data_IF_704944378899
#
_entry.id   IF_704944378899
#
_cell.length_a   1.000
_cell.length_b   1.000
_cell.length_c   1.000
_cell.angle_alpha   90.00
_cell.angle_beta   90.00
_cell.angle_gamma   90.00
#
_symmetry.space_group_name_H-M   'P 1'
#
loop_
_entity.id
_entity.type
_entity.pdbx_description
1 polymer ?
#
# COMPACT_ATOMS: atom_id res chain seq x y z
N UNK A 1 -45.23 15.16 -62.33
CA UNK A 1 -43.54 15.41 -61.92
C UNK A 1 -42.87 15.11 -60.63
N UNK A 2 -42.39 13.59 -61.08
CA UNK A 2 -41.51 12.77 -60.58
C UNK A 2 -39.92 13.04 -59.54
N UNK A 3 -39.92 13.09 -58.84
CA UNK A 3 -38.85 13.42 -58.19
C UNK A 3 -37.90 12.16 -58.39
N UNK A 4 -36.81 12.03 -59.21
CA UNK A 4 -35.54 11.17 -58.83
C UNK A 4 -35.20 10.80 -58.17
N UNK A 5 -34.85 10.16 -57.33
CA UNK A 5 -33.97 9.17 -56.25
C UNK A 5 -32.33 9.96 -56.06
N UNK A 6 -31.83 10.61 -57.28
CA UNK A 6 -30.70 11.20 -57.45
C UNK A 6 -30.17 12.87 -56.63
N UNK A 7 -31.66 13.29 -56.84
CA UNK A 7 -31.23 15.18 -56.38
C UNK A 7 -31.21 14.95 -54.69
N UNK A 8 -31.78 13.87 -53.63
CA UNK A 8 -31.73 13.55 -52.20
C UNK A 8 -30.30 13.53 -51.78
N UNK A 9 -29.00 13.55 -52.35
CA UNK A 9 -27.75 13.36 -51.84
C UNK A 9 -26.38 13.92 -51.43
N UNK A 10 -27.00 15.34 -52.04
CA UNK A 10 -26.13 16.99 -51.96
C UNK A 10 -26.91 17.89 -50.23
N UNK A 11 -26.63 17.96 -49.53
CA UNK A 11 -27.08 18.97 -48.67
C UNK A 11 -27.17 18.50 -47.23
N UNK A 12 -26.03 18.21 -47.09
CA UNK A 12 -25.60 18.03 -45.18
C UNK A 12 -24.29 17.50 -44.97
N UNK A 13 -23.67 18.62 -45.76
CA UNK A 13 -22.22 18.75 -44.99
C UNK A 13 -21.92 19.61 -43.83
N UNK A 14 -22.95 19.34 -42.90
CA UNK A 14 -22.63 20.21 -41.82
C UNK A 14 -21.09 19.75 -41.18
N UNK A 15 -20.14 20.85 -41.30
CA UNK A 15 -19.08 21.10 -40.28
C UNK A 15 -19.47 21.23 -39.36
N UNK A 16 -19.57 20.24 -38.24
CA UNK A 16 -19.80 20.73 -37.02
C UNK A 16 -18.15 20.98 -36.75
N UNK A 17 -17.87 21.51 -35.75
CA UNK A 17 -16.94 22.05 -35.10
C UNK A 17 -16.62 21.23 -34.10
N UNK A 18 -15.13 20.13 -34.18
CA UNK A 18 -15.08 19.20 -33.31
C UNK A 18 -14.98 20.03 -32.14
N UNK A 19 -15.79 20.29 -31.01
CA UNK A 19 -14.83 20.77 -29.62
C UNK A 19 -14.08 19.62 -28.74
N UNK A 20 -12.77 19.96 -29.20
CA UNK A 20 -12.18 19.20 -28.18
C UNK A 20 -12.59 19.39 -26.93
N UNK A 21 -12.82 18.61 -26.45
CA UNK A 21 -13.23 18.25 -25.06
C UNK A 21 -11.71 17.96 -24.20
N UNK A 22 -11.26 19.16 -23.79
CA UNK A 22 -10.11 19.45 -23.09
C UNK A 22 -10.42 18.73 -21.68
N UNK A 23 -10.05 17.39 -21.65
CA UNK A 23 -9.82 16.36 -20.56
C UNK A 23 -9.73 17.23 -18.88
N UNK A 24 -10.22 17.19 -18.12
CA UNK A 24 -10.18 17.97 -16.84
C UNK A 24 -8.68 17.29 -16.23
N UNK A 25 -7.26 17.70 -15.56
CA UNK A 25 -6.37 17.20 -14.96
C UNK A 25 -7.45 15.97 -14.59
N UNK A 26 -6.93 15.19 -14.37
CA UNK A 26 -7.48 14.44 -13.35
C UNK A 26 -6.58 14.86 -11.88
N UNK A 27 -7.60 14.87 -11.16
CA UNK A 27 -6.85 14.97 -9.41
C UNK A 27 -5.71 14.30 -9.00
N UNK A 28 -5.02 14.66 -8.72
CA UNK A 28 -3.75 13.67 -8.02
C UNK A 28 -3.93 13.71 -6.96
N UNK A 29 -4.97 12.42 -7.07
CA UNK A 29 -4.61 11.93 -5.38
C UNK A 29 -4.11 11.17 -4.83
N UNK A 30 -2.22 11.29 -5.10
CA UNK A 30 -1.40 10.70 -4.34
C UNK A 30 -0.86 11.23 -3.21
N UNK A 31 -0.19 10.50 -2.09
CA UNK A 31 0.32 10.62 -1.04
C UNK A 31 1.28 11.62 -1.51
N UNK A 32 0.37 12.87 -0.27
CA UNK A 32 1.92 13.97 -0.50
C UNK A 32 2.59 13.64 0.27
N UNK A 33 4.12 14.47 -0.42
CA UNK A 33 4.78 14.99 0.52
C UNK A 33 4.63 15.30 2.06
N UNK A 34 4.86 14.99 2.85
CA UNK A 34 4.86 15.27 4.41
C UNK A 34 5.75 14.73 5.50
N UNK A 35 6.08 14.89 6.56
CA UNK A 35 6.74 14.20 7.81
C UNK A 35 5.42 14.06 8.89
N UNK A 36 5.91 12.98 9.52
CA UNK A 36 4.74 12.14 10.32
C UNK A 36 6.07 12.04 11.72
N UNK A 37 5.83 13.12 12.71
CA UNK A 37 6.28 12.56 14.51
C UNK A 37 6.07 11.81 14.91
N UNK A 38 6.65 11.03 15.60
CA UNK A 38 6.01 9.93 16.64
C UNK A 38 5.09 10.06 17.11
N UNK A 39 5.36 11.05 18.37
CA UNK A 39 4.50 11.72 18.88
C UNK A 39 3.00 11.70 18.92
N UNK A 40 3.25 12.26 17.50
CA UNK A 40 1.72 12.97 16.87
C UNK A 40 1.00 11.62 16.11
N UNK A 41 1.52 10.58 15.94
CA UNK A 41 0.84 9.67 15.21
C UNK A 41 -0.15 8.66 16.22
N UNK A 42 -1.46 8.44 15.83
CA UNK A 42 -2.41 7.88 16.49
C UNK A 42 -2.16 6.14 17.05
N UNK A 43 -2.25 5.96 17.98
CA UNK A 43 -2.38 5.15 18.72
C UNK A 43 -3.28 3.85 18.63
N UNK A 44 -3.27 2.72 17.63
CA UNK A 44 -4.42 1.98 18.03
C UNK A 44 -3.49 0.69 18.81
N UNK A 45 -4.84 0.11 19.66
CA UNK A 45 -3.94 -1.13 20.75
C UNK A 45 -5.31 -1.93 19.68
N UNK A 46 -4.57 -3.02 19.39
CA UNK A 46 -5.16 -4.25 19.14
C UNK A 46 -4.69 -5.18 20.30
N UNK A 47 -5.17 -6.79 19.65
CA UNK A 47 -5.14 -8.03 20.80
C UNK A 47 -4.17 -8.26 21.07
N UNK A 48 -2.77 -8.17 20.36
CA UNK A 48 -1.68 -8.91 20.73
C UNK A 48 -0.45 -7.93 20.20
N UNK A 49 -0.65 -6.52 19.90
CA UNK A 49 0.27 -5.63 19.62
C UNK A 49 -0.27 -3.85 19.96
N UNK A 50 0.80 -2.91 19.17
CA UNK A 50 0.31 -1.56 19.53
C UNK A 50 0.64 -1.41 17.88
N UNK A 51 0.17 -0.52 17.09
CA UNK A 51 0.02 -0.01 16.00
C UNK A 51 0.06 1.70 15.74
N UNK A 52 0.42 2.24 15.20
CA UNK A 52 0.70 3.44 14.66
C UNK A 52 0.45 3.92 13.17
N UNK A 53 -0.56 4.24 12.37
CA UNK A 53 -0.32 3.99 11.33
C UNK A 53 0.20 5.84 10.82
N UNK A 54 1.15 5.39 10.05
CA UNK A 54 2.41 6.60 9.41
C UNK A 54 1.20 7.27 7.96
N UNK A 55 1.36 6.21 6.95
CA UNK A 55 0.80 6.68 5.68
C UNK A 55 0.13 5.87 4.98
N UNK A 56 -1.17 5.55 4.14
CA UNK A 56 -1.31 4.66 3.48
C UNK A 56 -2.09 5.88 1.98
N UNK A 57 -1.85 4.96 0.95
CA UNK A 57 -2.35 5.55 -0.25
C UNK A 57 -1.60 4.98 -1.30
N UNK A 58 -1.69 5.88 -2.47
CA UNK A 58 -1.34 5.54 -3.55
C UNK A 58 -0.17 6.51 -3.99
N UNK A 59 0.90 5.85 -4.48
CA UNK A 59 1.99 6.95 -4.74
C UNK A 59 1.60 7.45 -6.21
N UNK A 60 2.85 8.39 -6.81
CA UNK A 60 2.18 9.60 -7.98
C UNK A 60 2.41 8.57 -9.20
N UNK A 61 3.21 7.49 -8.89
CA UNK A 61 3.48 6.13 -9.94
C UNK A 61 2.58 5.44 -9.93
N UNK A 62 1.42 5.73 -9.18
CA UNK A 62 0.32 4.62 -9.13
C UNK A 62 0.49 3.33 -8.41
N UNK A 63 1.14 2.87 -7.54
CA UNK A 63 1.85 1.98 -6.63
C UNK A 63 0.75 2.15 -5.23
N UNK A 64 0.21 1.38 -4.93
CA UNK A 64 -0.38 1.37 -3.57
C UNK A 64 0.80 1.42 -2.52
N UNK A 65 0.79 1.96 -1.63
CA UNK A 65 1.76 1.93 -0.09
C UNK A 65 0.64 2.06 0.92
N UNK A 66 1.34 1.22 1.92
CA UNK A 66 1.12 1.35 3.39
C UNK A 66 2.32 1.38 3.98
N UNK A 67 2.63 2.52 4.98
CA UNK A 67 3.36 2.59 6.34
C UNK A 67 2.89 2.63 7.59
N UNK A 68 3.21 1.54 8.74
CA UNK A 68 3.11 1.66 9.97
C UNK A 68 4.04 1.23 10.90
N UNK A 69 4.29 1.54 11.95
CA UNK A 69 4.71 0.80 13.35
C UNK A 69 3.98 -0.18 13.86
N UNK A 70 4.47 -0.93 14.86
CA UNK A 70 4.19 -2.25 15.18
C UNK A 70 4.99 -2.36 16.55
N UNK A 71 4.46 -2.18 17.93
CA UNK A 71 5.03 -2.62 18.80
C UNK A 71 4.10 -4.22 19.11
N UNK A 72 5.22 -5.30 19.61
CA UNK A 72 5.00 -6.74 20.04
C UNK A 72 5.18 -6.54 21.57
N UNK A 73 4.37 -7.04 22.45
CA UNK A 73 5.11 -7.41 23.67
C UNK A 73 5.99 -8.70 23.36
N UNK A 74 6.65 -8.87 24.92
CA UNK A 74 7.55 -10.58 24.42
C UNK A 74 6.80 -11.60 24.37
N UNK A 75 7.35 -12.47 22.68
CA UNK A 75 6.11 -13.72 22.94
C UNK A 75 5.06 -13.41 21.94
N UNK A 76 5.17 -11.94 21.94
CA UNK A 76 3.47 -11.81 21.03
C UNK A 76 4.08 -12.01 19.09
N UNK A 77 2.99 -12.06 19.15
CA UNK A 77 2.77 -12.06 16.99
C UNK A 77 1.68 -11.14 16.85
N UNK A 78 1.67 -10.13 15.74
CA UNK A 78 0.41 -9.42 15.77
C UNK A 78 -0.97 -10.10 14.75
N UNK A 79 -0.51 -11.31 14.56
CA UNK A 79 -1.19 -12.47 14.10
C UNK A 79 -0.74 -13.60 13.47
N UNK A 80 -1.62 -14.64 12.71
CA UNK A 80 -0.87 -15.74 12.17
C UNK A 80 -0.19 -15.96 11.03
N UNK A 81 0.58 -16.70 10.27
CA UNK A 81 1.36 -16.62 9.17
C UNK A 81 0.27 -16.59 8.15
N UNK A 82 0.49 -15.78 7.22
CA UNK A 82 -0.89 -15.87 6.21
C UNK A 82 0.19 -14.68 4.60
N UNK A 83 -0.51 -14.72 3.91
CA UNK A 83 -0.13 -14.29 2.19
C UNK A 83 -0.67 -13.72 1.98
N UNK A 84 -0.18 -12.50 1.14
CA UNK A 84 -1.30 -10.88 0.07
C UNK A 84 -0.22 -11.04 -1.07
N UNK A 85 -1.03 -9.76 -1.64
CA UNK A 85 -0.01 -9.45 -2.77
C UNK A 85 0.57 -8.61 -3.16
N UNK A 86 0.72 -7.78 -2.33
CA UNK A 86 1.34 -6.48 -1.90
C UNK A 86 3.01 -7.53 -1.61
N UNK A 87 4.06 -7.14 -1.58
CA UNK A 87 5.43 -6.93 -0.73
C UNK A 87 5.56 -6.35 0.52
N UNK A 88 6.15 -6.42 1.43
CA UNK A 88 6.26 -6.10 2.80
C UNK A 88 7.91 -6.20 3.00
N UNK A 89 8.23 -5.39 3.69
CA UNK A 89 9.57 -4.90 4.34
C UNK A 89 9.29 -4.51 5.91
N UNK A 90 10.03 -5.07 6.92
CA UNK A 90 10.66 -4.91 8.21
C UNK A 90 11.46 -4.03 8.02
N UNK A 91 11.55 -3.08 9.31
CA UNK A 91 12.92 -2.30 9.50
C UNK A 91 12.93 -2.33 11.01
N UNK A 92 13.79 -3.03 11.75
CA UNK A 92 13.54 -3.34 13.22
C UNK A 92 14.30 -2.18 14.09
N UNK A 93 13.67 -1.59 14.65
CA UNK A 93 13.50 -0.56 15.55
C UNK A 93 14.45 -0.82 16.72
N UNK A 94 13.99 -1.40 17.52
CA UNK A 94 13.78 -2.00 19.29
C UNK A 94 13.41 -3.56 19.08
N UNK A 95 14.43 -4.48 19.88
CA UNK A 95 14.23 -5.71 20.16
C UNK A 95 14.79 -6.80 19.20
N UNK A 96 13.92 -8.00 19.29
CA UNK A 96 14.61 -9.07 18.23
C UNK A 96 13.08 -9.59 18.57
N UNK A 97 13.31 -9.98 16.90
CA UNK A 97 11.90 -10.28 15.96
C UNK A 97 12.24 -11.93 15.73
N UNK A 98 11.11 -12.90 15.19
CA UNK A 98 11.87 -13.99 14.29
C UNK A 98 10.57 -13.72 12.84
N UNK A 99 11.15 -13.42 11.76
CA UNK A 99 10.31 -13.42 10.54
C UNK A 99 10.30 -14.68 10.19
N UNK A 100 8.96 -15.43 9.89
CA UNK A 100 9.34 -16.49 9.38
C UNK A 100 8.65 -16.40 7.34
N UNK A 101 9.67 -17.14 6.56
CA UNK A 101 9.13 -17.14 5.07
C UNK A 101 9.44 -18.24 4.52
N UNK A 102 7.86 -18.68 4.05
CA UNK A 102 7.74 -20.26 3.44
C UNK A 102 8.20 -21.02 4.53
N UNK A 103 7.98 -21.11 5.66
CA UNK A 103 8.39 -22.18 6.83
C UNK A 103 9.68 -21.84 7.23
N UNK A 104 10.58 -21.01 6.57
CA UNK A 104 12.20 -20.74 7.22
C UNK A 104 11.95 -19.34 7.68
N UNK A 105 12.71 -19.83 9.54
CA UNK A 105 12.86 -18.62 10.25
C UNK A 105 14.52 -17.98 10.14
N UNK A 106 14.34 -16.18 10.03
CA UNK A 106 14.96 -15.58 9.91
C UNK A 106 15.27 -14.78 11.44
N UNK A 107 16.10 -14.20 12.53
CA UNK A 107 16.00 -13.57 13.47
C UNK A 107 16.92 -12.47 13.44
N UNK A 108 15.95 -11.33 13.76
CA UNK A 108 16.25 -10.20 13.04
C UNK A 108 16.25 -9.11 14.23
N UNK A 109 17.46 -7.98 14.45
CA UNK A 109 17.72 -7.30 15.59
C UNK A 109 17.57 -6.11 15.63
N UNK A 110 17.75 -4.78 16.34
CA UNK A 110 17.82 -3.54 15.67
C UNK A 110 18.63 -3.24 14.51
N UNK A 111 18.14 -2.68 13.49
CA UNK A 111 18.92 -2.42 12.24
C UNK A 111 18.72 -3.37 11.11
N UNK A 112 18.21 -4.63 11.23
CA UNK A 112 17.88 -5.25 10.63
C UNK A 112 17.10 -5.73 9.52
N UNK A 113 16.82 -5.43 8.74
CA UNK A 113 15.63 -5.64 7.50
C UNK A 113 15.24 -7.04 7.00
N UNK A 114 13.74 -7.25 7.06
CA UNK A 114 13.54 -8.40 6.64
C UNK A 114 12.81 -7.78 4.86
N UNK A 115 12.60 -8.92 4.04
CA UNK A 115 11.43 -8.35 3.30
C UNK A 115 11.22 -9.88 2.73
N UNK A 116 9.82 -9.77 2.44
CA UNK A 116 8.92 -10.60 1.84
C UNK A 116 8.50 -10.52 0.33
N UNK A 117 8.66 -11.39 -0.50
CA UNK A 117 8.08 -11.05 -1.78
C UNK A 117 6.49 -11.36 -1.88
N UNK A 118 5.58 -11.17 -2.80
CA UNK A 118 4.32 -11.16 -3.35
C UNK A 118 4.17 -12.13 -2.93
N UNK A 119 2.91 -12.75 -2.45
CA UNK A 119 2.51 -14.32 -1.92
C UNK A 119 3.31 -15.23 -1.26
N UNK A 120 4.43 -14.93 -0.47
CA UNK A 120 5.16 -15.63 -0.01
C UNK A 120 4.52 -15.71 1.50
N UNK A 121 4.51 -17.07 2.04
CA UNK A 121 3.32 -17.61 3.36
C UNK A 121 4.61 -16.56 4.33
N UNK A 122 4.20 -15.77 5.20
CA UNK A 122 5.13 -14.86 6.69
C UNK A 122 4.39 -15.20 7.51
N UNK A 123 4.96 -14.61 8.81
CA UNK A 123 4.39 -14.03 9.80
C UNK A 123 5.75 -13.42 10.48
N UNK A 124 5.83 -12.47 11.69
CA UNK A 124 6.73 -11.84 12.45
C UNK A 124 6.21 -12.37 14.39
N UNK A 125 7.48 -12.72 14.74
CA UNK A 125 7.12 -12.75 16.17
C UNK A 125 7.77 -12.16 17.16
N UNK A 126 7.64 -11.63 18.02
CA UNK A 126 8.71 -10.97 18.69
C UNK A 126 9.32 -12.33 20.00
N UNK A 127 10.78 -12.51 19.90
CA UNK A 127 11.48 -13.61 20.28
C UNK A 127 12.26 -13.25 21.17
N UNK A 128 12.07 -11.94 21.41
CA UNK A 128 12.83 -11.19 22.74
C UNK A 128 12.47 -11.13 24.12
N UNK A 129 12.96 -10.86 25.22
CA UNK A 129 12.27 -10.73 26.22
C UNK A 129 11.69 -9.26 26.59
N UNK A 130 12.05 -8.15 26.19
CA UNK A 130 11.43 -7.27 26.06
C UNK A 130 10.30 -6.75 24.71
N UNK A 131 9.63 -5.56 24.85
CA UNK A 131 8.70 -5.07 23.41
C UNK A 131 9.70 -4.96 22.49
N UNK A 132 9.14 -5.27 21.12
CA UNK A 132 10.08 -5.43 20.37
C UNK A 132 9.64 -4.04 19.32
N UNK A 133 10.00 -2.93 18.67
CA UNK A 133 9.51 -2.59 17.17
C UNK A 133 9.92 -1.97 16.25
N UNK A 134 9.00 -2.08 15.20
CA UNK A 134 9.10 -2.40 14.01
C UNK A 134 8.59 -1.58 12.89
N UNK A 135 9.19 -1.21 12.04
CA UNK A 135 8.15 -0.33 11.16
C UNK A 135 7.87 -1.30 9.75
N UNK A 136 6.58 -1.36 9.03
CA UNK A 136 6.31 -2.28 8.19
C UNK A 136 5.99 -1.35 6.94
N UNK A 137 6.71 -1.64 5.77
CA UNK A 137 5.98 -1.11 4.37
C UNK A 137 5.55 -2.02 3.62
N UNK A 138 4.61 -1.65 2.96
CA UNK A 138 3.73 -2.58 2.54
C UNK A 138 3.59 -1.65 0.98
N UNK A 139 4.05 -2.70 -0.06
CA UNK A 139 4.51 -2.13 -1.51
C UNK A 139 3.40 -2.87 -2.69
N UNK A 140 2.55 -2.80 -3.55
CA UNK A 140 2.35 -3.20 -4.51
C UNK A 140 -0.01 -3.20 -4.15
N UNK A 141 0.30 -4.03 -5.18
CA UNK A 141 -1.60 -4.14 -4.93
C UNK A 141 -2.10 -4.60 -3.09
N UNK A 142 -3.51 -4.19 -3.28
CA UNK A 142 -3.59 -3.91 -1.82
C UNK A 142 -2.91 -3.49 -0.91
N UNK A 143 -1.92 -2.88 -0.95
CA UNK A 143 -1.03 -2.53 0.41
C UNK A 143 -2.58 -1.28 0.83
N UNK A 144 -3.26 -0.72 0.01
CA UNK A 144 -3.79 0.23 0.31
C UNK A 144 -5.45 -0.28 0.51
N UNK A 145 -5.47 -0.96 0.67
CA UNK A 145 -6.76 -1.73 1.09
C UNK A 145 -7.74 -1.99 2.55
#
# INVERSE_FOLDING_TARGET
>A
MTITRRELCVLLSGVFPAIALDALPAEDNSIPSAHYAFDQLPVEVLEHAEMRRVLKGKLATGEALEVHETTLPAGGAPHATHHHLHSEMWFIREGTVELTVNGTNYRLSPGGVGFVHSNDEHGIKNVGTTPATYFVVAVGPGADA
#
